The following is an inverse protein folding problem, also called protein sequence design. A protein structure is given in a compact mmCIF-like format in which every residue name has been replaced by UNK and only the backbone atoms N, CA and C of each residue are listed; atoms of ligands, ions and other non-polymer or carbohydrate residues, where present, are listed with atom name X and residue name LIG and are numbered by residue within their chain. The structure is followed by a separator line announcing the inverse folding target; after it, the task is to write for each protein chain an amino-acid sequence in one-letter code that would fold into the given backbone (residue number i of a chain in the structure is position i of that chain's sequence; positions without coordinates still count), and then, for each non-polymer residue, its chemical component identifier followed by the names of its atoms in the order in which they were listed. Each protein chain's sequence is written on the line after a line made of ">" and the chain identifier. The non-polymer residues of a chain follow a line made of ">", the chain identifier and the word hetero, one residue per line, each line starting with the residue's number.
data_IF_680138031581
#
_entry.id   IF_680138031581
#
_cell.length_a   1.000
_cell.length_b   1.000
_cell.length_c   1.000
_cell.angle_alpha   90.00
_cell.angle_beta   90.00
_cell.angle_gamma   90.00
#
_symmetry.space_group_name_H-M   'P 1'
#
loop_
_entity.id
_entity.type
_entity.pdbx_description
1 polymer ?
#
# COMPACT_ATOMS: atom_id res chain seq x y z
N UNK A 1 40.85 59.47 -19.39
CA UNK A 1 40.76 57.84 -20.34
C UNK A 1 40.52 56.58 -19.69
N UNK A 2 39.62 56.67 -20.10
CA UNK A 2 39.12 54.98 -20.18
C UNK A 2 39.12 54.21 -19.21
N UNK A 3 38.18 53.42 -18.51
CA UNK A 3 37.00 52.52 -18.72
C UNK A 3 35.91 52.60 -17.71
N UNK A 4 34.56 52.34 -17.98
CA UNK A 4 33.75 52.11 -17.48
C UNK A 4 33.21 50.73 -18.25
N UNK A 5 32.25 50.02 -16.89
CA UNK A 5 31.44 48.86 -17.36
C UNK A 5 31.87 47.60 -16.30
N UNK A 6 31.19 47.09 -15.52
CA UNK A 6 29.68 46.84 -15.73
C UNK A 6 29.68 45.05 -14.33
N UNK A 7 28.76 45.93 -13.67
CA UNK A 7 27.32 45.52 -13.33
C UNK A 7 26.85 43.62 -12.61
N UNK A 8 26.81 43.87 -11.48
CA UNK A 8 25.64 42.50 -10.70
C UNK A 8 26.77 41.36 -10.03
N UNK A 9 26.48 40.95 -9.57
CA UNK A 9 25.35 40.08 -9.09
C UNK A 9 25.18 40.43 -7.27
N UNK A 10 23.98 40.85 -6.76
CA UNK A 10 23.37 40.81 -5.49
C UNK A 10 22.61 39.55 -5.83
N UNK A 11 23.10 38.41 -4.71
CA UNK A 11 22.26 37.25 -4.53
C UNK A 11 22.67 36.63 -3.31
N UNK A 12 21.81 37.40 -1.88
CA UNK A 12 20.91 37.19 -1.45
C UNK A 12 20.70 35.28 -0.96
N UNK A 13 21.59 35.98 0.33
CA UNK A 13 21.72 34.57 1.42
C UNK A 13 20.15 34.30 1.92
N UNK A 14 20.14 33.08 2.15
CA UNK A 14 18.97 33.19 3.29
C UNK A 14 17.33 32.22 1.84
N UNK A 15 17.31 31.24 1.59
CA UNK A 15 16.23 30.90 1.94
C UNK A 15 16.11 29.67 1.51
N UNK A 16 16.51 28.50 2.60
CA UNK A 16 16.60 27.03 2.72
C UNK A 16 14.91 26.35 2.57
N UNK A 17 14.32 27.06 2.29
CA UNK A 17 12.55 25.93 2.14
C UNK A 17 12.69 24.84 2.11
N UNK A 18 13.61 24.20 3.40
CA UNK A 18 13.36 22.52 3.37
C UNK A 18 11.99 22.66 3.69
N UNK A 19 11.33 21.74 3.03
CA UNK A 19 9.96 21.46 3.18
C UNK A 19 9.78 20.01 3.93
N UNK A 20 10.21 20.20 5.43
CA UNK A 20 10.39 18.89 5.77
C UNK A 20 8.48 18.57 6.34
N UNK A 21 8.49 17.49 5.22
CA UNK A 21 7.01 16.47 5.80
C UNK A 21 7.05 16.37 6.98
N UNK A 22 6.11 16.95 7.85
CA UNK A 22 5.84 16.65 9.11
C UNK A 22 5.67 15.02 8.83
N UNK A 23 5.99 14.46 10.13
CA UNK A 23 5.62 13.13 10.46
C UNK A 23 4.14 12.64 10.23
N UNK A 24 3.66 11.84 9.96
CA UNK A 24 1.91 11.45 9.53
C UNK A 24 2.05 11.50 10.91
N UNK A 25 0.79 12.51 10.96
CA UNK A 25 0.15 12.12 12.44
C UNK A 25 -1.67 11.57 12.08
N UNK A 26 -1.92 10.69 12.28
CA UNK A 26 -2.84 9.89 12.32
C UNK A 26 -3.97 10.53 13.35
N UNK A 27 -3.88 11.98 12.60
CA UNK A 27 -5.15 12.80 13.07
C UNK A 27 -6.68 13.21 12.67
N UNK A 28 -7.45 12.69 13.54
CA UNK A 28 -8.78 12.21 13.32
C UNK A 28 -9.36 13.54 12.29
N UNK A 29 -9.48 13.32 10.86
CA UNK A 29 -9.66 14.72 10.35
C UNK A 29 -11.12 14.32 10.00
N UNK A 30 -11.74 14.96 10.40
CA UNK A 30 -13.72 15.50 9.92
C UNK A 30 -13.18 15.58 8.47
N UNK A 31 -14.24 15.16 7.47
CA UNK A 31 -13.75 15.25 6.11
C UNK A 31 -15.33 15.71 6.28
N UNK A 32 -15.94 17.12 5.40
CA UNK A 32 -16.98 17.72 5.36
C UNK A 32 -17.10 17.11 3.29
N UNK A 33 -17.92 16.05 2.66
CA UNK A 33 -18.48 15.99 1.64
C UNK A 33 -19.38 16.59 1.44
N UNK A 34 -19.07 17.07 0.18
CA UNK A 34 -19.73 18.04 -0.80
C UNK A 34 -21.39 18.08 -1.30
N UNK A 35 -22.24 19.22 -0.92
CA UNK A 35 -23.33 19.16 -1.35
C UNK A 35 -24.23 17.83 -0.30
N UNK A 36 -23.72 18.00 1.17
CA UNK A 36 -24.83 16.86 2.21
C UNK A 36 -23.85 17.49 3.11
N UNK A 37 -24.90 17.96 4.23
CA UNK A 37 -24.37 17.51 5.73
C UNK A 37 -24.54 16.44 6.49
N UNK A 38 -23.31 15.85 6.34
CA UNK A 38 -23.28 14.29 6.39
C UNK A 38 -21.45 14.52 6.86
N UNK A 39 -21.50 14.48 8.31
CA UNK A 39 -20.29 14.35 8.78
C UNK A 39 -19.80 13.22 9.33
N UNK A 40 -18.42 12.34 8.71
CA UNK A 40 -17.89 11.75 8.95
C UNK A 40 -16.86 12.07 9.86
N UNK A 41 -16.95 10.75 10.49
CA UNK A 41 -15.58 10.52 11.78
C UNK A 41 -14.20 9.79 10.71
N UNK A 42 -12.86 10.19 10.36
CA UNK A 42 -11.79 9.51 10.16
C UNK A 42 -10.67 8.92 11.17
N UNK A 43 -10.80 7.42 10.40
CA UNK A 43 -9.83 7.00 12.63
C UNK A 43 -8.53 6.42 11.42
N UNK A 44 -7.36 6.39 11.95
CA UNK A 44 -6.43 5.72 11.32
C UNK A 44 -6.45 4.07 12.05
N UNK A 45 -6.92 3.22 11.37
CA UNK A 45 -6.74 1.59 11.76
C UNK A 45 -5.52 1.61 11.75
N UNK A 46 -4.84 1.17 10.71
CA UNK A 46 -3.62 0.42 10.74
C UNK A 46 -2.27 1.93 10.25
N UNK A 47 -1.00 1.44 10.51
CA UNK A 47 -0.15 2.74 9.92
C UNK A 47 1.14 1.47 9.30
N UNK A 48 2.10 2.60 8.73
CA UNK A 48 3.43 1.47 8.49
C UNK A 48 3.40 0.48 7.28
N UNK A 49 1.85 0.78 6.69
CA UNK A 49 1.99 0.18 5.26
C UNK A 49 3.08 0.89 4.02
N UNK A 50 3.32 0.17 3.05
CA UNK A 50 4.01 0.66 2.02
C UNK A 50 3.13 0.07 0.45
N UNK A 51 2.74 1.26 0.35
CA UNK A 51 1.75 1.27 -1.26
C UNK A 51 0.78 0.05 -0.77
N UNK A 52 -0.48 0.13 0.05
CA UNK A 52 -1.45 -1.28 0.28
C UNK A 52 -2.27 -1.15 -1.01
N UNK A 53 -2.75 -1.74 -1.65
CA UNK A 53 -3.47 -1.80 -2.59
C UNK A 53 -4.89 -2.43 -2.34
N UNK A 54 -5.02 -4.03 -2.06
CA UNK A 54 -6.30 -4.34 -1.36
C UNK A 54 -6.32 -4.86 0.22
N UNK A 55 -7.46 -5.26 0.36
CA UNK A 55 -7.63 -5.96 1.17
C UNK A 55 -8.89 -7.13 1.83
N UNK A 56 -8.30 -8.13 2.62
CA UNK A 56 -9.74 -9.01 3.20
C UNK A 56 -9.95 -9.23 4.49
N UNK A 57 -10.92 -9.24 5.30
CA UNK A 57 -10.93 -9.65 6.51
C UNK A 57 -11.36 -11.09 6.66
N UNK A 58 -10.53 -11.55 7.70
CA UNK A 58 -10.72 -13.34 7.48
C UNK A 58 -11.76 -13.48 9.10
N UNK A 59 -12.09 -14.37 9.21
CA UNK A 59 -13.62 -14.73 10.07
C UNK A 59 -13.03 -14.34 11.33
N UNK A 60 -11.59 -14.55 11.84
CA UNK A 60 -10.87 -14.06 13.16
C UNK A 60 -11.09 -12.39 13.71
N UNK A 61 -11.15 -11.86 12.24
CA UNK A 61 -11.56 -10.08 12.47
C UNK A 61 -10.24 -9.67 11.87
N UNK A 62 -8.78 -10.30 11.69
CA UNK A 62 -8.26 -9.78 11.26
C UNK A 62 -7.44 -9.67 9.52
N UNK A 63 -7.01 -8.66 9.12
CA UNK A 63 -6.82 -7.68 8.11
C UNK A 63 -5.84 -8.79 7.07
N UNK A 64 -5.84 -9.46 6.22
CA UNK A 64 -4.57 -9.53 5.15
C UNK A 64 -4.56 -8.12 4.43
N UNK A 65 -3.94 -7.71 4.20
CA UNK A 65 -3.08 -6.55 2.78
C UNK A 65 -2.56 -6.75 1.57
N UNK A 66 -2.62 -6.63 0.83
CA UNK A 66 -1.28 -6.49 -0.19
C UNK A 66 -0.69 -5.35 -0.15
N UNK A 67 0.29 -5.32 -0.46
CA UNK A 67 1.34 -3.53 -0.72
C UNK A 67 1.95 -4.38 -1.97
N UNK A 68 1.69 -3.29 -3.06
CA UNK A 68 2.38 -2.98 -4.46
C UNK A 68 3.39 -3.53 -4.17
N UNK A 69 4.68 -3.77 -3.66
CA UNK A 69 5.79 -4.05 -4.00
C UNK A 69 5.79 -5.91 -4.35
N UNK A 70 4.97 -6.52 -3.46
CA UNK A 70 4.50 -7.98 -3.56
C UNK A 70 4.38 -8.78 -2.55
N UNK A 71 4.02 -8.00 -1.27
CA UNK A 71 3.76 -8.40 0.03
C UNK A 71 2.58 -8.43 0.60
N UNK A 72 2.65 -9.81 1.08
CA UNK A 72 0.96 -9.83 2.13
C UNK A 72 1.21 -9.74 3.38
N UNK A 73 0.51 -8.96 3.88
CA UNK A 73 0.89 -8.25 5.62
C UNK A 73 -0.26 -8.53 6.56
N UNK A 74 -0.21 -8.73 7.72
CA UNK A 74 -1.43 -9.23 8.40
C UNK A 74 -1.19 -8.19 9.70
N UNK A 75 -2.36 -7.68 9.66
CA UNK A 75 -2.93 -6.58 10.50
C UNK A 75 -4.11 -7.43 11.70
N UNK A 76 -3.52 -7.72 13.23
CA UNK A 76 -3.91 -8.15 14.07
C UNK A 76 -4.45 -7.34 15.35
N UNK A 77 -5.79 -6.98 15.22
CA UNK A 77 -6.21 -5.78 16.45
C UNK A 77 -5.96 -4.70 16.08
N UNK A 78 -5.67 -4.25 14.68
CA UNK A 78 -5.18 -2.80 14.68
C UNK A 78 -3.59 -2.73 14.42
N UNK A 79 -2.89 -4.21 14.56
CA UNK A 79 -1.49 -3.42 15.04
C UNK A 79 -0.99 -4.85 13.35
N UNK A 80 -0.02 -3.70 12.72
CA UNK A 80 0.88 -4.40 11.34
C UNK A 80 1.55 -5.48 12.39
N UNK A 81 2.20 -6.57 11.63
CA UNK A 81 2.54 -7.15 11.99
C UNK A 81 4.28 -7.11 11.27
N UNK A 82 5.31 -7.30 12.13
CA UNK A 82 6.31 -7.46 11.60
C UNK A 82 6.83 -7.82 10.56
N UNK A 83 6.91 -9.12 10.08
CA UNK A 83 6.78 -9.59 8.95
C UNK A 83 6.03 -9.64 8.09
N UNK A 84 5.87 -9.92 6.81
CA UNK A 84 5.00 -10.17 5.30
C UNK A 84 4.71 -11.69 5.85
N UNK A 85 2.96 -11.99 6.24
CA UNK A 85 2.52 -13.52 5.97
C UNK A 85 3.24 -13.83 4.57
N UNK A 86 3.32 -13.43 3.44
CA UNK A 86 4.01 -14.01 2.42
C UNK A 86 4.54 -12.85 1.19
N UNK A 87 5.52 -13.29 0.32
CA UNK A 87 6.08 -12.62 -0.30
C UNK A 87 6.03 -12.98 -2.01
N UNK A 88 5.35 -12.47 -2.84
CA UNK A 88 5.17 -13.00 -3.99
C UNK A 88 6.68 -13.11 -4.91
N UNK A 89 7.19 -14.02 -5.50
CA UNK A 89 8.43 -14.08 -6.21
C UNK A 89 8.24 -13.63 -7.01
N UNK A 90 7.45 -13.63 -8.02
CA UNK A 90 7.69 -12.71 -9.63
C UNK A 90 6.36 -11.71 -10.00
N UNK A 91 6.12 -10.52 -8.65
CA UNK A 91 5.23 -9.84 -8.80
C UNK A 91 6.09 -8.38 -9.67
N UNK A 92 5.60 -7.76 -10.60
CA UNK A 92 6.29 -6.93 -11.35
C UNK A 92 5.84 -5.42 -11.23
N UNK A 93 6.44 -4.82 -9.78
CA UNK A 93 5.64 -3.49 -10.03
C UNK A 93 6.24 -1.84 -10.77
N UNK A 94 5.45 -1.82 -11.19
CA UNK A 94 5.28 -0.52 -12.02
C UNK A 94 4.21 0.31 -12.39
N UNK A 95 4.29 1.76 -12.06
CA UNK A 95 3.05 2.28 -12.61
C UNK A 95 1.79 1.96 -11.76
N UNK A 96 0.94 1.34 -12.34
CA UNK A 96 -0.53 0.78 -12.25
C UNK A 96 -0.48 -1.12 -12.01
N UNK A 97 0.66 -1.20 -11.92
CA UNK A 97 1.39 -2.76 -12.04
C UNK A 97 1.72 -3.31 -10.69
N UNK A 98 1.95 -4.55 -9.79
CA UNK A 98 2.28 -5.15 -8.81
C UNK A 98 1.71 -6.04 -7.97
N UNK A 99 1.38 -5.85 -7.25
CA UNK A 99 0.09 -7.07 -6.10
C UNK A 99 -0.63 -6.43 -5.74
N UNK A 100 -1.41 -6.20 -6.74
CA UNK A 100 -2.86 -6.03 -6.81
C UNK A 100 -3.99 -6.41 -5.34
N UNK A 101 -5.19 -7.40 -5.80
CA UNK A 101 -6.16 -7.67 -5.09
C UNK A 101 -5.80 -8.77 -4.44
N UNK A 102 -6.72 -8.66 -3.46
CA UNK A 102 -6.82 -10.15 -2.40
C UNK A 102 -8.36 -10.05 -2.01
N UNK A 103 -8.53 -11.51 -2.12
CA UNK A 103 -9.59 -11.91 -1.37
C UNK A 103 -10.14 -13.32 -1.17
N UNK A 104 -10.36 -13.45 0.08
CA UNK A 104 -10.86 -14.94 1.16
C UNK A 104 -12.02 -15.53 0.53
N UNK A 105 -11.63 -16.69 0.21
CA UNK A 105 -12.72 -17.38 -0.45
C UNK A 105 -14.22 -17.18 0.38
N UNK A 106 -15.53 -17.40 -0.04
CA UNK A 106 -16.71 -17.11 0.90
C UNK A 106 -16.88 -18.16 1.74
N UNK A 107 -16.44 -19.29 1.53
CA UNK A 107 -16.39 -20.53 2.38
C UNK A 107 -15.05 -20.60 2.99
N UNK A 108 -14.39 -19.38 3.19
CA UNK A 108 -12.85 -19.78 4.41
C UNK A 108 -12.70 -20.60 4.95
N UNK A 109 -14.04 -20.51 6.36
CA UNK A 109 -14.05 -21.13 7.35
C UNK A 109 -13.73 -22.68 7.23
N UNK A 110 -14.03 -23.17 5.83
CA UNK A 110 -13.69 -24.40 5.85
C UNK A 110 -12.62 -25.23 4.91
N UNK A 111 -11.68 -24.21 3.98
CA UNK A 111 -11.55 -24.10 3.04
C UNK A 111 -10.10 -23.49 3.32
N UNK A 112 -9.75 -22.18 3.76
CA UNK A 112 -9.22 -21.44 3.88
C UNK A 112 -8.00 -21.00 2.63
N UNK A 113 -9.15 -21.06 1.73
CA UNK A 113 -8.42 -20.03 0.52
C UNK A 113 -8.66 -19.07 0.53
N UNK A 114 -7.42 -18.04 -0.03
CA UNK A 114 -6.63 -16.93 -0.68
C UNK A 114 -6.93 -16.74 -1.90
N UNK A 115 -7.34 -15.72 -2.58
CA UNK A 115 -6.50 -15.29 -3.82
C UNK A 115 -6.01 -14.27 -4.12
N UNK A 116 -5.04 -14.08 -4.76
CA UNK A 116 -4.33 -12.71 -5.04
C UNK A 116 -4.14 -12.79 -6.77
N UNK A 117 -4.56 -11.12 -7.14
CA UNK A 117 -4.72 -10.95 -8.53
C UNK A 117 -2.64 -9.89 -8.36
N UNK A 118 -2.50 -10.04 -9.41
CA UNK A 118 -1.20 -9.34 -9.69
C UNK A 118 -0.37 -9.40 -11.34
N UNK A 119 -0.09 -8.52 -11.30
CA UNK A 119 1.21 -8.24 -12.74
C UNK A 119 2.48 -8.98 -12.52
N UNK A 120 2.84 -9.65 -13.16
CA UNK A 120 4.02 -10.15 -13.75
C UNK A 120 4.77 -10.33 -15.18
N UNK A 121 5.60 -10.55 -15.02
CA UNK A 121 6.49 -10.72 -16.13
C UNK A 121 7.61 -11.85 -16.40
N UNK A 122 6.42 -12.92 -17.24
CA UNK A 122 7.57 -13.61 -17.84
C UNK A 122 7.29 -13.23 -19.56
N UNK A 123 8.17 -13.17 -20.71
CA UNK A 123 7.58 -13.04 -21.97
C UNK A 123 6.92 -11.57 -22.21
N UNK A 124 6.76 -10.69 -21.18
CA UNK A 124 5.84 -9.81 -20.80
C UNK A 124 5.18 -9.32 -20.17
N UNK A 125 4.60 -8.08 -19.87
CA UNK A 125 3.74 -7.83 -18.62
C UNK A 125 2.53 -8.83 -18.85
N UNK A 126 1.68 -9.44 -18.20
CA UNK A 126 0.24 -10.22 -17.90
C UNK A 126 -0.40 -9.68 -16.26
N UNK A 127 -1.15 -9.57 -16.19
CA UNK A 127 -2.04 -10.44 -15.16
C UNK A 127 -2.47 -11.60 -14.90
N UNK A 128 -2.32 -11.90 -13.30
CA UNK A 128 -2.89 -13.37 -13.18
C UNK A 128 -3.91 -12.94 -11.64
N UNK A 129 -4.57 -14.11 -11.59
CA UNK A 129 -4.37 -15.12 -10.45
C UNK A 129 -4.45 -15.92 -10.08
N UNK A 130 -3.82 -15.53 -8.43
CA UNK A 130 -3.49 -17.51 -7.58
C UNK A 130 -4.21 -17.35 -6.73
N UNK A 131 -4.68 -18.83 -6.62
CA UNK A 131 -5.43 -19.25 -5.29
C UNK A 131 -4.32 -19.92 -4.36
N UNK A 132 -4.56 -19.46 -2.94
CA UNK A 132 -3.18 -20.18 -2.15
C UNK A 132 -4.14 -20.62 -0.86
N UNK A 133 -4.13 -21.36 -0.23
CA UNK A 133 -4.02 -21.94 1.28
C UNK A 133 -3.55 -20.85 2.13
N UNK A 134 -4.47 -20.57 2.92
CA UNK A 134 -3.58 -19.68 4.37
C UNK A 134 -4.01 -20.86 5.91
N UNK A 135 -2.76 -21.16 5.88
CA UNK A 135 -2.43 -21.70 6.94
C UNK A 135 -1.40 -21.61 8.06
N UNK A 136 -1.57 -21.39 9.26
CA UNK A 136 -0.63 -21.48 10.48
C UNK A 136 -0.15 -19.42 10.36
N UNK A 137 -0.66 -18.85 9.58
CA UNK A 137 -0.77 -17.67 9.33
C UNK A 137 0.33 -17.63 7.63
N UNK A 138 0.16 -18.40 7.33
CA UNK A 138 1.32 -18.16 5.95
C UNK A 138 -0.29 -18.33 4.64
N UNK A 139 0.73 -17.78 3.77
CA UNK A 139 0.06 -18.37 1.87
C UNK A 139 0.77 -19.29 1.58
N UNK A 140 0.06 -20.77 1.31
CA UNK A 140 0.70 -21.71 0.76
C UNK A 140 -0.27 -22.40 -0.03
N UNK A 141 0.59 -23.39 -0.89
CA UNK A 141 -0.18 -24.31 -2.38
C UNK A 141 -0.15 -23.48 -3.33
N UNK A 142 0.31 -22.60 -3.46
CA UNK A 142 -0.25 -21.73 -5.21
C UNK A 142 -1.06 -22.59 -5.98
N UNK A 143 -1.72 -22.15 -6.68
CA UNK A 143 -2.31 -22.93 -8.17
C UNK A 143 -2.97 -21.28 -8.25
N UNK A 144 -2.41 -21.59 -9.95
CA UNK A 144 -2.70 -20.31 -10.74
C UNK A 144 -4.26 -20.73 -11.64
N UNK A 145 -5.25 -19.69 -11.55
CA UNK A 145 -6.37 -20.37 -12.14
C UNK A 145 -6.99 -19.66 -13.37
#
# INVERSE_FOLDING_TARGET
>A
MEKILLTFVFCLAAFFSSCESPPGLAENVSVEAGQGEQKFRVETFVSGLEVPWGFAWLPSGDLLVTERPGRVRLVEKGVLGAEPVYVVPDVEPSSESGLMDISAHPNFASNNFIYLAYAYNKNGKRDRVVRYKYVGGKLTEPKTI
#
